data_IF_949901066785
#
_entry.id   IF_949901066785
#
_cell.length_a   1.000
_cell.length_b   1.000
_cell.length_c   1.000
_cell.angle_alpha   90.00
_cell.angle_beta   90.00
_cell.angle_gamma   90.00
#
_symmetry.space_group_name_H-M   'P 1'
#
loop_
_entity.id
_entity.type
_entity.pdbx_description
1 polymer ?
#
# COMPACT_ATOMS: atom_id res chain seq x y z
N UNK A 1 0.15 -15.10 20.86
CA UNK A 1 1.05 -15.86 20.82
C UNK A 1 1.58 -16.49 19.61
N UNK A 2 1.19 -16.61 18.69
CA UNK A 2 1.55 -17.58 16.87
C UNK A 2 2.05 -16.38 16.62
N UNK A 3 1.75 -15.02 16.16
CA UNK A 3 1.80 -13.94 15.57
C UNK A 3 3.27 -13.57 16.04
N UNK A 4 3.63 -13.19 17.32
CA UNK A 4 4.95 -13.05 18.09
C UNK A 4 5.76 -13.53 17.84
N UNK A 5 5.52 -15.02 17.73
CA UNK A 5 6.25 -16.55 17.13
C UNK A 5 7.20 -16.52 15.56
N UNK A 6 6.06 -15.98 15.01
CA UNK A 6 6.20 -15.84 13.71
C UNK A 6 6.93 -14.75 13.11
N UNK A 7 6.58 -13.42 13.31
CA UNK A 7 7.83 -12.28 13.13
C UNK A 7 8.39 -12.80 14.05
N UNK A 8 9.17 -12.56 15.18
CA UNK A 8 10.18 -13.19 15.92
C UNK A 8 11.03 -14.30 14.48
N UNK A 9 10.74 -15.43 14.31
CA UNK A 9 11.11 -16.54 13.37
C UNK A 9 11.74 -15.61 11.90
N UNK A 10 10.62 -14.89 11.82
CA UNK A 10 10.80 -14.37 10.38
C UNK A 10 11.95 -13.07 10.30
N UNK A 11 12.06 -12.10 11.01
CA UNK A 11 12.99 -11.45 11.63
C UNK A 11 14.03 -11.73 11.81
N UNK A 12 14.12 -13.38 12.81
CA UNK A 12 15.60 -13.60 12.53
C UNK A 12 16.34 -14.19 11.18
N UNK A 13 15.22 -14.95 10.80
CA UNK A 13 15.84 -15.32 9.14
C UNK A 13 16.26 -13.87 8.24
N UNK A 14 15.39 -12.58 8.30
CA UNK A 14 16.23 -11.68 7.13
C UNK A 14 17.15 -11.42 7.63
N UNK A 15 17.86 -11.01 8.85
CA UNK A 15 19.00 -10.63 9.97
C UNK A 15 20.06 -11.81 9.43
N UNK A 16 19.71 -13.44 9.56
CA UNK A 16 20.89 -13.95 9.34
C UNK A 16 20.93 -14.04 7.70
N UNK A 17 20.31 -14.16 6.70
CA UNK A 17 20.46 -13.86 5.08
C UNK A 17 21.34 -12.47 4.92
N UNK A 18 20.82 -11.33 5.73
CA UNK A 18 21.26 -10.09 5.61
C UNK A 18 22.92 -10.01 6.22
N UNK A 19 23.38 -11.11 7.32
CA UNK A 19 24.42 -11.02 7.41
C UNK A 19 25.31 -11.90 6.58
N UNK A 20 25.07 -12.41 5.66
CA UNK A 20 25.75 -13.44 4.25
C UNK A 20 25.71 -13.02 3.27
N UNK A 21 25.63 -11.33 3.17
CA UNK A 21 25.53 -10.26 2.34
C UNK A 21 26.96 -10.05 1.96
N UNK A 22 27.62 -9.63 0.98
CA UNK A 22 28.69 -8.65 0.53
C UNK A 22 28.93 -7.83 1.71
N UNK A 23 29.72 -6.81 2.33
CA UNK A 23 29.87 -5.73 3.13
C UNK A 23 29.41 -4.65 2.08
N UNK A 24 29.85 -4.40 1.10
CA UNK A 24 28.92 -3.43 0.15
C UNK A 24 27.77 -3.52 -0.24
N UNK A 25 27.57 -4.65 0.30
CA UNK A 25 25.70 -4.56 -0.24
C UNK A 25 25.33 -4.15 1.38
N UNK A 26 26.01 -4.60 2.49
CA UNK A 26 25.52 -4.07 3.74
C UNK A 26 25.49 -2.93 4.24
N UNK A 27 26.57 -2.17 3.68
CA UNK A 27 26.48 -0.55 4.47
C UNK A 27 25.66 0.34 3.44
N UNK A 28 24.42 -0.80 2.59
CA UNK A 28 23.83 0.48 1.57
C UNK A 28 22.67 -0.10 1.66
N UNK A 29 22.01 -1.21 2.62
CA UNK A 29 20.96 -1.28 2.67
C UNK A 29 20.02 -0.46 3.96
N UNK A 30 18.85 -0.09 3.57
CA UNK A 30 18.50 0.93 4.43
C UNK A 30 17.62 -0.11 5.81
N UNK A 31 17.21 0.59 6.81
CA UNK A 31 16.67 0.07 7.85
C UNK A 31 15.35 -0.05 7.01
N UNK A 32 14.53 -1.33 7.32
CA UNK A 32 13.48 -1.06 7.20
C UNK A 32 12.76 -0.76 8.71
N UNK A 33 11.95 0.23 8.47
CA UNK A 33 11.02 1.10 9.09
C UNK A 33 9.79 0.41 9.75
N UNK A 34 8.97 -0.36 8.70
CA UNK A 34 7.99 -1.05 9.52
C UNK A 34 8.01 -2.39 10.24
N UNK A 35 7.90 -2.50 11.29
CA UNK A 35 7.87 -4.08 11.80
C UNK A 35 6.75 -5.04 10.91
N UNK A 36 5.69 -4.09 10.26
CA UNK A 36 4.76 -4.84 9.56
C UNK A 36 4.90 -5.45 8.64
N UNK A 37 6.28 -5.37 7.75
CA UNK A 37 6.57 -5.99 6.97
C UNK A 37 7.46 -7.35 7.07
N UNK A 38 7.49 -7.60 8.39
CA UNK A 38 7.99 -9.12 8.50
C UNK A 38 7.22 -9.90 8.99
N UNK A 39 5.92 -9.62 9.38
CA UNK A 39 4.64 -10.44 9.72
C UNK A 39 3.46 -10.24 8.20
N UNK A 40 4.03 -10.19 6.78
CA UNK A 40 3.45 -9.95 6.21
C UNK A 40 4.06 -10.33 4.22
N UNK A 41 5.50 -9.89 4.55
CA UNK A 41 6.11 -10.95 3.51
C UNK A 41 6.91 -11.94 3.99
N UNK A 42 7.71 -12.49 3.14
CA UNK A 42 9.04 -13.35 3.31
C UNK A 42 10.11 -13.09 3.49
N UNK A 43 11.01 -13.44 4.23
CA UNK A 43 12.38 -13.31 4.28
C UNK A 43 13.44 -12.71 2.80
N UNK A 44 13.24 -13.51 2.16
CA UNK A 44 13.96 -13.13 0.51
C UNK A 44 12.91 -11.87 -0.26
N UNK A 45 11.67 -12.07 0.22
CA UNK A 45 10.78 -10.05 -0.43
C UNK A 45 11.78 -9.55 0.08
N UNK A 46 11.54 -9.23 1.35
CA UNK A 46 12.37 -8.31 2.60
C UNK A 46 13.28 -7.53 1.99
N UNK A 47 14.40 -8.71 1.98
CA UNK A 47 15.59 -8.15 1.85
C UNK A 47 16.19 -7.58 0.56
N UNK A 48 15.18 -8.82 -0.72
CA UNK A 48 15.00 -8.29 -2.06
C UNK A 48 14.90 -6.65 -2.15
N UNK A 49 13.76 -6.11 -1.71
CA UNK A 49 12.84 -5.18 -1.66
C UNK A 49 14.23 -4.06 -0.18
N UNK A 50 14.69 -4.25 0.47
CA UNK A 50 15.82 -3.55 0.89
C UNK A 50 16.85 -3.46 0.03
N UNK A 51 17.65 -4.23 -0.60
CA UNK A 51 18.31 -3.89 -1.61
C UNK A 51 18.18 -2.57 -2.77
N UNK A 52 16.55 -3.25 -3.22
CA UNK A 52 16.23 -2.16 -4.36
C UNK A 52 15.43 -1.00 -4.04
N UNK A 53 15.68 -0.67 -2.73
CA UNK A 53 14.99 0.83 -2.41
C UNK A 53 16.47 1.40 -2.53
N UNK A 54 17.75 0.95 -2.15
CA UNK A 54 18.78 2.02 -1.67
C UNK A 54 18.80 2.90 -2.90
N UNK A 55 18.98 2.63 -4.02
CA UNK A 55 19.19 3.33 -5.06
C UNK A 55 18.29 4.29 -5.68
N UNK A 56 17.06 4.10 -4.99
CA UNK A 56 15.60 4.95 -5.49
C UNK A 56 15.60 6.09 -4.88
N UNK A 57 16.19 7.10 -5.93
CA UNK A 57 15.35 8.86 -6.01
C UNK A 57 14.23 9.53 -5.94
N UNK A 58 13.91 8.59 -6.92
CA UNK A 58 12.42 9.07 -7.01
C UNK A 58 11.13 7.57 -6.85
N UNK A 59 11.53 6.80 -7.83
CA UNK A 59 10.63 5.64 -7.84
C UNK A 59 10.83 4.78 -8.61
N UNK A 60 10.79 3.36 -8.37
CA UNK A 60 11.34 2.22 -9.09
C UNK A 60 9.87 1.38 -9.27
N UNK A 61 9.76 0.34 -10.10
CA UNK A 61 8.88 -0.58 -9.58
C UNK A 61 8.94 -1.85 -10.73
N UNK A 62 8.48 -3.01 -10.23
CA UNK A 62 8.69 -4.47 -10.35
C UNK A 62 7.36 -4.89 -11.35
N UNK A 63 6.84 -5.15 -12.47
CA UNK A 63 5.64 -6.09 -13.06
C UNK A 63 6.11 -7.51 -12.80
N UNK A 64 5.58 -8.29 -11.41
CA UNK A 64 5.58 -9.64 -11.80
C UNK A 64 4.00 -10.11 -12.83
N UNK A 65 4.62 -11.67 -13.57
CA UNK A 65 3.09 -11.70 -14.11
C UNK A 65 3.21 -13.25 -14.22
N UNK A 66 3.10 -14.17 -13.07
CA UNK A 66 3.65 -15.49 -13.45
C UNK A 66 1.87 -15.92 -13.34
N UNK A 67 1.29 -16.56 -12.05
CA UNK A 67 0.03 -17.24 -11.92
C UNK A 67 -1.01 -15.93 -11.65
N UNK A 68 -0.58 -14.85 -11.09
CA UNK A 68 -1.60 -13.39 -11.18
C UNK A 68 -0.35 -12.14 -11.07
N UNK A 69 -0.96 -11.03 -11.67
CA UNK A 69 -0.63 -10.34 -11.80
C UNK A 69 -0.30 -9.61 -10.70
N UNK A 70 1.00 -9.25 -10.08
CA UNK A 70 1.31 -8.44 -8.82
C UNK A 70 2.43 -7.08 -9.48
N UNK A 71 2.13 -6.10 -8.87
CA UNK A 71 2.67 -5.05 -8.99
C UNK A 71 3.98 -4.60 -7.52
N UNK A 72 4.72 -3.75 -7.80
CA UNK A 72 5.88 -3.90 -6.40
C UNK A 72 6.40 -2.54 -6.92
N UNK A 73 6.15 -1.06 -5.94
CA UNK A 73 6.29 -0.07 -6.24
C UNK A 73 6.92 0.48 -5.15
N UNK A 74 7.68 1.12 -5.34
CA UNK A 74 9.08 1.73 -4.77
C UNK A 74 9.52 3.06 -4.99
N UNK A 75 9.16 4.11 -3.62
CA UNK A 75 9.21 5.29 -4.22
C UNK A 75 9.55 6.55 -2.85
N UNK A 76 9.71 7.14 -3.42
CA UNK A 76 10.22 8.36 -2.56
C UNK A 76 9.68 9.72 -2.82
N UNK A 77 9.06 9.78 -4.17
CA UNK A 77 8.26 11.39 -4.96
C UNK A 77 6.63 10.76 -3.99
N UNK A 78 5.82 11.88 -4.11
CA UNK A 78 4.44 11.47 -4.60
C UNK A 78 3.66 10.20 -5.01
N UNK A 79 2.69 9.28 -4.65
CA UNK A 79 2.12 8.47 -5.85
C UNK A 79 0.81 8.43 -5.60
N UNK A 80 0.47 9.20 -6.93
CA UNK A 80 -1.33 9.53 -7.35
C UNK A 80 -2.00 8.26 -7.07
N UNK A 81 -2.01 7.53 -5.87
CA UNK A 81 -2.47 5.82 -6.37
C UNK A 81 -4.11 5.97 -6.09
N UNK A 82 -5.07 7.07 -5.79
CA UNK A 82 -6.44 6.90 -6.67
C UNK A 82 -6.23 7.13 -8.16
N UNK A 83 -5.45 7.78 -8.88
CA UNK A 83 -4.92 7.58 -10.30
C UNK A 83 -4.89 6.10 -10.98
N UNK A 84 -3.92 6.05 -10.16
CA UNK A 84 -3.30 4.29 -10.53
C UNK A 84 -4.22 3.19 -10.24
N UNK A 85 -4.75 2.68 -8.49
CA UNK A 85 -6.12 1.96 -8.94
C UNK A 85 -7.45 2.09 -9.50
N UNK A 86 -7.30 3.58 -9.90
CA UNK A 86 -9.08 3.88 -10.75
C UNK A 86 -8.62 3.53 -12.47
N UNK A 87 -7.30 3.82 -12.89
CA UNK A 87 -6.93 3.21 -14.53
C UNK A 87 -6.70 1.52 -14.39
N UNK A 88 -6.22 0.85 -12.97
CA UNK A 88 -6.22 -0.46 -12.87
C UNK A 88 -7.53 -1.12 -12.39
N UNK A 89 -7.96 -0.25 -12.28
CA UNK A 89 -10.01 -1.40 -11.56
C UNK A 89 -10.57 -2.23 -12.52
N UNK A 90 -10.18 -2.26 -13.84
CA UNK A 90 -10.54 -3.40 -14.40
C UNK A 90 -10.33 -4.80 -14.38
N UNK A 91 -8.74 -4.08 -13.62
CA UNK A 91 -7.95 -5.98 -13.22
C UNK A 91 -8.40 -6.02 -11.67
N UNK A 92 -8.71 -7.24 -11.35
CA UNK A 92 -9.44 -7.28 -9.63
C UNK A 92 -8.37 -7.14 -8.97
N UNK A 93 -8.19 -6.64 -7.95
CA UNK A 93 -7.03 -6.41 -6.98
C UNK A 93 -7.62 -7.43 -5.56
N UNK A 94 -6.92 -8.52 -5.43
CA UNK A 94 -7.11 -9.39 -4.61
C UNK A 94 -6.59 -8.92 -3.23
N UNK A 95 -5.48 -8.13 -3.26
CA UNK A 95 -4.65 -7.36 -2.32
C UNK A 95 -3.90 -6.43 -2.30
N UNK A 96 -3.27 -5.49 -1.27
CA UNK A 96 -2.28 -4.29 -1.38
C UNK A 96 -2.09 -4.22 0.23
N UNK A 97 -1.08 -4.30 -0.08
CA UNK A 97 0.04 -3.84 1.54
C UNK A 97 0.93 -2.52 1.05
N UNK A 98 0.89 -1.91 1.50
CA UNK A 98 1.45 -0.67 1.77
C UNK A 98 2.46 -0.43 3.18
N UNK A 99 4.07 -0.82 3.08
CA UNK A 99 4.81 -0.21 3.98
C UNK A 99 6.07 0.79 4.08
N UNK A 100 6.55 1.30 4.94
CA UNK A 100 7.34 2.35 5.00
C UNK A 100 8.71 1.88 5.59
N UNK A 101 9.33 2.14 4.35
CA UNK A 101 10.86 2.27 4.34
C UNK A 101 11.90 2.94 5.30
N UNK A 102 12.75 2.91 5.24
CA UNK A 102 14.00 4.13 5.43
C UNK A 102 13.83 5.53 4.72
N UNK A 103 14.21 6.76 4.94
CA UNK A 103 14.48 7.48 4.16
C UNK A 103 13.11 8.15 3.50
N UNK A 104 12.15 8.14 4.02
CA UNK A 104 10.77 8.71 3.34
C UNK A 104 9.80 7.59 2.18
N UNK A 105 10.80 6.49 2.13
CA UNK A 105 10.32 5.50 0.32
C UNK A 105 9.38 5.16 1.66
N UNK A 106 7.97 4.30 0.71
CA UNK A 106 7.39 3.45 0.60
C UNK A 106 7.06 2.22 -0.23
N UNK A 107 6.87 1.30 -0.06
CA UNK A 107 6.48 -0.03 -0.77
C UNK A 107 5.03 -0.20 -0.76
N UNK A 108 4.80 -0.37 -2.26
CA UNK A 108 3.40 -0.22 -2.07
C UNK A 108 3.40 -2.20 -3.42
N UNK A 109 3.04 -3.00 -2.92
CA UNK A 109 2.48 -4.78 -3.12
C UNK A 109 1.53 -4.78 -3.01
N UNK A 110 0.45 -4.79 -4.93
CA UNK A 110 -0.26 -4.56 -5.11
C UNK A 110 -0.62 -6.25 -6.04
N UNK A 111 -1.60 -6.88 -5.64
CA UNK A 111 -1.84 -8.56 -5.93
C UNK A 111 -3.02 -8.04 -6.83
N UNK A 112 -3.48 -8.80 -7.48
CA UNK A 112 -4.59 -9.24 -8.88
C UNK A 112 -4.75 -10.42 -9.18
N UNK A 113 -6.06 -11.03 -9.03
CA UNK A 113 -6.86 -12.15 -9.27
C UNK A 113 -6.01 -13.37 -10.34
N UNK A 114 -5.52 -12.53 -11.27
CA UNK A 114 -5.81 -12.81 -12.13
C UNK A 114 -4.28 -12.44 -13.22
N UNK A 115 -3.47 -13.62 -13.93
CA UNK A 115 -2.35 -12.44 -14.96
C UNK A 115 -2.80 -11.81 -15.50
N UNK A 116 -1.97 -10.59 -16.16
CA UNK A 116 -2.27 -9.66 -17.73
C UNK A 116 -2.11 -10.45 -18.79
N UNK A 117 -2.71 -9.95 -19.41
CA UNK A 117 -2.21 -10.43 -20.85
C UNK A 117 -1.16 -9.42 -21.23
N UNK A 118 0.09 -10.26 -22.14
CA UNK A 118 1.18 -9.48 -22.41
C UNK A 118 0.85 -8.43 -23.43
N UNK A 119 -0.07 -8.32 -24.14
CA UNK A 119 -0.56 -6.73 -24.10
C UNK A 119 -0.77 -5.82 -23.83
N UNK A 120 -0.80 -5.98 -22.41
CA UNK A 120 -1.68 -5.43 -21.20
C UNK A 120 -0.56 -4.30 -20.69
N UNK A 121 0.66 -5.37 -20.28
CA UNK A 121 1.84 -5.00 -19.58
C UNK A 121 2.30 -3.78 -20.26
N UNK A 122 2.19 -3.18 -21.12
CA UNK A 122 2.51 -2.04 -21.63
C UNK A 122 2.10 -1.06 -21.47
N UNK A 123 0.72 -1.31 -21.13
CA UNK A 123 -0.14 -0.24 -20.60
C UNK A 123 -0.23 -0.23 -18.77
N UNK A 124 0.09 -1.33 -18.26
CA UNK A 124 0.04 -1.01 -16.89
C UNK A 124 1.39 -0.47 -16.56
N UNK A 125 2.37 -0.59 -17.49
CA UNK A 125 3.85 0.31 -16.50
C UNK A 125 3.19 1.65 -17.62
N UNK A 126 3.10 1.97 -18.72
CA UNK A 126 2.58 3.78 -18.40
C UNK A 126 1.59 3.78 -17.53
N UNK A 127 0.73 3.25 -16.94
CA UNK A 127 -0.12 3.76 -16.34
C UNK A 127 0.50 4.28 -15.00
N UNK A 128 1.93 3.47 -14.66
CA UNK A 128 2.14 3.29 -13.26
C UNK A 128 3.42 4.78 -12.96
N UNK A 129 3.71 4.95 -14.31
CA UNK A 129 4.58 5.62 -14.85
C UNK A 129 3.87 7.14 -14.46
N UNK A 130 2.80 7.27 -15.03
CA UNK A 130 1.43 8.62 -15.20
C UNK A 130 1.28 8.85 -13.63
N UNK A 131 1.13 7.50 -12.99
CA UNK A 131 0.47 8.12 -11.27
C UNK A 131 1.83 8.47 -10.62
N UNK A 132 2.84 9.02 -10.83
CA UNK A 132 3.58 9.83 -10.35
C UNK A 132 3.31 10.81 -10.74
N UNK A 133 2.58 11.78 -11.34
CA UNK A 133 1.76 13.03 -11.61
C UNK A 133 1.01 13.02 -10.89
N UNK A 134 0.79 14.16 -9.97
CA UNK A 134 -0.01 14.78 -9.25
C UNK A 134 -1.16 15.19 -9.19
N UNK A 135 -1.33 15.77 -11.16
CA UNK A 135 -1.94 16.42 -11.51
C UNK A 135 -2.76 15.23 -12.19
N UNK A 136 -2.88 14.58 -12.33
CA UNK A 136 -3.78 14.16 -13.34
C UNK A 136 -4.84 13.27 -12.24
N UNK A 137 -5.90 13.47 -13.06
CA UNK A 137 -7.40 13.12 -12.58
C UNK A 137 -8.09 11.84 -13.08
N UNK A 138 -8.55 11.41 -12.03
CA UNK A 138 -9.89 10.24 -12.39
C UNK A 138 -11.25 10.92 -12.11
N UNK A 139 -11.88 10.32 -12.78
CA UNK A 139 -13.44 10.07 -12.03
C UNK A 139 -14.02 8.85 -11.46
N UNK A 140 -14.25 8.54 -10.82
CA UNK A 140 -14.56 7.21 -9.96
C UNK A 140 -16.19 7.26 -9.49
N UNK A 141 -16.41 6.24 -9.97
CA UNK A 141 -18.07 6.00 -9.44
C UNK A 141 -18.04 6.31 -8.07
N UNK A 142 -18.53 6.68 -7.34
CA UNK A 142 -18.86 6.57 -6.12
C UNK A 142 -19.58 5.07 -5.53
N UNK A 143 -18.42 4.35 -4.39
CA UNK A 143 -19.23 2.99 -3.84
C UNK A 143 -20.29 3.47 -3.00
N UNK A 144 -20.81 1.98 -2.46
CA UNK A 144 -21.60 2.17 -1.29
C UNK A 144 -20.88 1.75 -0.36
N UNK A 145 -20.61 2.61 1.19
CA UNK A 145 -19.92 2.84 2.23
C UNK A 145 -20.98 3.80 3.16
N UNK A 146 -21.18 2.30 4.21
CA UNK A 146 -22.29 2.99 5.21
C UNK A 146 -21.38 3.84 6.52
N UNK A 147 -21.97 4.21 6.94
CA UNK A 147 -20.85 4.97 8.21
C UNK A 147 -20.58 3.74 9.44
N UNK A 148 -21.19 2.62 9.86
CA UNK A 148 -20.90 1.82 10.13
C UNK A 148 -19.82 1.16 9.70
N UNK A 149 -19.03 0.84 8.49
CA UNK A 149 -18.34 0.16 7.59
C UNK A 149 -16.95 0.47 8.03
N UNK A 150 -17.31 2.08 8.08
CA UNK A 150 -15.69 3.01 8.90
C UNK A 150 -15.53 2.58 10.49
N UNK A 151 -14.21 2.20 10.95
CA UNK A 151 -13.65 2.26 12.38
C UNK A 151 -12.75 3.30 12.59
N UNK A 152 -12.67 4.63 13.26
CA UNK A 152 -11.14 5.19 13.57
C UNK A 152 -10.76 4.58 14.76
N UNK A 153 -10.02 4.33 15.42
CA UNK A 153 -9.19 4.47 16.59
C UNK A 153 -7.70 5.68 16.03
N UNK A 154 -8.33 6.93 17.24
CA UNK A 154 -7.28 7.81 17.30
C UNK A 154 -6.30 7.82 18.13
N UNK A 155 -6.74 6.45 19.17
CA UNK A 155 -5.58 6.09 20.40
C UNK A 155 -4.79 4.90 19.77
N UNK A 156 -4.54 4.39 18.47
CA UNK A 156 -3.86 3.35 18.14
C UNK A 156 -2.16 3.40 18.69
N UNK A 157 -1.73 4.15 18.27
CA UNK A 157 -0.40 5.18 19.02
C UNK A 157 -0.34 6.56 19.38
N UNK A 158 1.05 6.98 19.28
CA UNK A 158 1.40 8.50 19.43
C UNK A 158 0.87 8.91 18.40
N UNK A 159 1.46 8.37 17.31
CA UNK A 159 1.54 9.06 16.20
C UNK A 159 0.60 8.94 15.25
N UNK A 160 -0.13 7.28 15.30
CA UNK A 160 -0.65 6.86 14.28
C UNK A 160 -2.48 6.78 14.23
N UNK A 161 -3.31 7.12 14.19
CA UNK A 161 -4.68 6.70 14.16
C UNK A 161 -4.79 5.05 13.12
N UNK A 162 -6.05 4.58 13.66
CA UNK A 162 -5.96 3.65 12.39
C UNK A 162 -7.55 3.74 12.20
N UNK A 163 -7.49 3.50 10.82
CA UNK A 163 -8.83 3.43 10.43
C UNK A 163 -9.42 1.49 9.64
N UNK A 164 -10.32 1.23 9.79
CA UNK A 164 -10.73 0.03 9.69
C UNK A 164 -12.15 -0.02 8.60
N UNK A 165 -11.99 -0.46 7.51
CA UNK A 165 -13.38 -0.62 6.49
C UNK A 165 -13.56 -1.61 6.42
N UNK A 166 -14.71 -2.39 6.60
CA UNK A 166 -15.42 -3.69 6.51
C UNK A 166 -16.83 -3.44 5.64
N UNK A 167 -16.38 -3.20 4.31
CA UNK A 167 -17.51 -2.74 3.35
C UNK A 167 -18.09 -4.24 2.24
N UNK A 168 -18.99 -4.28 1.58
CA UNK A 168 -19.30 -4.91 0.59
C UNK A 168 -18.46 -5.24 -0.38
N UNK A 169 -17.57 -5.82 -0.41
CA UNK A 169 -16.79 -5.44 -2.03
C UNK A 169 -17.12 -5.23 -3.56
N UNK A 170 -16.62 -4.00 -3.70
CA UNK A 170 -17.08 -3.37 -4.84
C UNK A 170 -16.02 -2.63 -5.72
N UNK A 171 -16.13 -3.01 -7.02
CA UNK A 171 -15.29 -2.61 -8.41
C UNK A 171 -14.75 -1.05 -7.67
N UNK A 172 -13.53 -0.56 -7.54
CA UNK A 172 -13.12 0.85 -8.00
C UNK A 172 -13.05 1.30 -6.16
N UNK A 173 -13.57 0.30 -5.44
CA UNK A 173 -14.25 1.15 -3.64
C UNK A 173 -12.84 1.68 -3.27
N UNK A 174 -11.42 0.57 -3.18
CA UNK A 174 -10.17 1.78 -2.61
C UNK A 174 -9.66 2.62 -3.38
N UNK A 175 -9.80 2.43 -4.66
CA UNK A 175 -9.60 3.45 -5.79
C UNK A 175 -10.39 4.91 -5.68
N UNK A 176 -11.55 4.94 -5.07
CA UNK A 176 -12.00 5.92 -4.57
C UNK A 176 -11.71 6.50 -3.08
N UNK A 177 -11.49 5.61 -2.15
CA UNK A 177 -11.03 6.10 -0.81
C UNK A 177 -9.60 6.86 -1.19
N UNK A 178 -8.85 5.91 -1.90
CA UNK A 178 -7.50 7.07 -1.90
C UNK A 178 -7.83 7.92 -2.40
N UNK A 179 -8.47 8.17 -4.25
CA UNK A 179 -8.32 9.41 -4.36
C UNK A 179 -8.95 10.68 -3.25
N UNK A 180 -9.93 10.14 -2.25
CA UNK A 180 -10.38 11.27 -1.52
C UNK A 180 -9.20 11.62 -0.59
N UNK A 181 -8.35 10.98 -0.37
CA UNK A 181 -7.46 11.00 0.91
C UNK A 181 -6.13 11.61 -0.31
N UNK A 182 -5.95 11.46 -1.47
CA UNK A 182 -4.78 12.24 -2.29
C UNK A 182 -5.51 13.59 -2.28
N UNK A 183 -6.90 13.75 -2.51
CA UNK A 183 -7.15 15.45 -2.72
C UNK A 183 -7.21 15.91 -1.49
N UNK A 184 -7.75 15.54 -0.42
CA UNK A 184 -6.93 15.90 0.94
C UNK A 184 -5.37 16.03 1.12
N UNK A 185 -4.78 15.65 0.53
CA UNK A 185 -3.05 15.48 0.68
C UNK A 185 -3.01 14.81 2.05
N UNK A 186 -3.51 13.71 2.49
CA UNK A 186 -3.52 12.74 3.56
C UNK A 186 -2.65 11.21 3.08
N UNK A 187 -1.61 11.30 3.59
CA UNK A 187 0.01 9.99 2.95
C UNK A 187 -0.90 8.42 3.79
N UNK A 188 -1.02 8.06 3.78
CA UNK A 188 -1.47 6.61 4.06
C UNK A 188 0.17 6.18 4.45
N UNK A 189 0.48 5.68 5.72
CA UNK A 189 1.44 5.39 6.60
C UNK A 189 1.87 3.86 6.03
N UNK A 190 0.90 2.92 6.02
CA UNK A 190 0.61 2.00 6.30
C UNK A 190 -0.66 1.06 5.96
N UNK A 191 -0.54 0.08 5.10
CA UNK A 191 -2.02 -0.58 4.68
C UNK A 191 -1.97 -2.33 4.30
N UNK A 192 -2.78 -2.76 5.16
CA UNK A 192 -3.51 -4.22 4.78
C UNK A 192 -5.00 -4.00 4.00
N UNK A 193 -5.07 -4.44 2.93
CA UNK A 193 -6.41 -4.71 2.48
C UNK A 193 -6.38 -5.95 1.49
N UNK A 194 -7.09 -6.41 2.11
CA UNK A 194 -7.61 -8.05 1.58
C UNK A 194 -9.41 -8.14 1.17
N UNK A 195 -10.24 -8.99 0.44
CA UNK A 195 -11.23 -9.35 0.05
C UNK A 195 -11.48 -10.77 0.47
N UNK A 196 -12.31 -10.26 1.59
CA UNK A 196 -12.54 -12.18 1.88
C UNK A 196 -14.55 -11.99 1.73
N UNK A 197 -15.03 -13.34 1.34
CA UNK A 197 -16.16 -13.45 0.72
C UNK A 197 -17.00 -12.29 0.94
N UNK A 198 -16.51 -11.73 -0.12
CA UNK A 198 -17.55 -10.85 -0.85
C UNK A 198 -17.12 -9.27 -0.24
N UNK A 199 -16.47 -9.34 1.12
CA UNK A 199 -15.93 -8.12 1.89
C UNK A 199 -14.70 -7.67 1.79
N UNK A 200 -14.68 -6.78 1.59
CA UNK A 200 -13.35 -5.97 1.55
C UNK A 200 -12.80 -5.30 3.13
N UNK A 201 -11.99 -6.14 3.55
CA UNK A 201 -11.71 -5.54 4.84
C UNK A 201 -10.15 -5.18 5.22
N UNK A 202 -10.27 -4.02 5.05
CA UNK A 202 -9.69 -2.79 4.87
C UNK A 202 -8.63 -2.29 6.47
N UNK A 203 -7.16 -2.04 6.39
CA UNK A 203 -6.83 -1.32 7.66
C UNK A 203 -5.83 -0.68 6.77
N UNK A 204 -6.14 0.96 7.32
CA UNK A 204 -5.13 1.34 7.21
C UNK A 204 -4.58 2.11 8.34
N UNK A 205 -2.87 2.94 8.40
CA UNK A 205 -2.44 3.26 9.28
C UNK A 205 -1.91 4.88 9.21
N UNK A 206 -3.02 5.91 9.47
CA UNK A 206 -2.43 7.16 9.07
C UNK A 206 -1.88 8.14 10.08
N UNK A 207 -0.74 8.87 9.93
CA UNK A 207 0.00 10.24 10.46
C UNK A 207 -0.99 10.85 11.35
N UNK A 208 -1.66 10.76 12.58
CA UNK A 208 -2.08 12.04 13.31
C UNK A 208 -1.49 13.35 13.06
N UNK A 209 -1.56 14.21 12.15
CA UNK A 209 -1.00 15.63 11.73
C UNK A 209 -1.95 16.39 11.47
N UNK A 210 -1.79 17.63 11.94
CA UNK A 210 -3.11 18.66 11.41
C UNK A 210 -4.16 18.45 10.75
N UNK A 211 -3.11 18.18 9.55
CA UNK A 211 -4.21 18.00 7.88
C UNK A 211 -5.26 16.84 8.64
N UNK A 212 -4.87 15.11 9.03
CA UNK A 212 -5.57 14.89 9.19
C UNK A 212 -6.97 15.08 10.04
N UNK A 213 -5.96 15.47 11.24
CA UNK A 213 -7.49 15.88 12.26
C UNK A 213 -8.49 16.81 11.95
N UNK A 214 -7.86 17.61 11.06
CA UNK A 214 -8.79 18.74 10.21
C UNK A 214 -9.67 17.99 9.23
N UNK A 215 -9.41 17.40 8.73
CA UNK A 215 -10.31 16.59 7.61
C UNK A 215 -10.90 15.83 7.45
N UNK A 216 -10.80 14.54 8.87
CA UNK A 216 -10.37 13.21 8.40
C UNK A 216 -12.47 12.63 9.01
N UNK A 217 -12.98 14.09 9.54
CA UNK A 217 -14.73 14.12 9.76
C UNK A 217 -15.90 14.31 8.59
N UNK A 218 -15.20 15.10 7.52
CA UNK A 218 -15.34 15.98 6.25
C UNK A 218 -14.67 14.62 5.51
N UNK A 219 -13.71 13.78 5.36
CA UNK A 219 -13.38 12.69 4.60
C UNK A 219 -14.73 11.79 4.67
N UNK A 220 -14.96 11.75 5.96
CA UNK A 220 -15.48 9.93 6.66
C UNK A 220 -16.99 10.61 5.77
N UNK A 221 -17.65 11.66 5.71
CA UNK A 221 -18.82 12.35 5.68
C UNK A 221 -18.99 12.53 3.99
N UNK A 222 -17.66 12.75 2.76
CA UNK A 222 -18.07 12.41 1.90
C UNK A 222 -17.61 10.84 1.27
N UNK A 223 -17.17 9.93 1.92
CA UNK A 223 -17.03 8.37 1.50
C UNK A 223 -18.22 8.09 1.71
N UNK A 224 -18.84 8.06 2.91
CA UNK A 224 -20.37 7.60 3.30
C UNK A 224 -21.74 8.30 3.09
N UNK A 225 -21.84 9.49 2.42
CA UNK A 225 -22.69 10.00 2.33
C UNK A 225 -23.54 9.98 0.54
N UNK A 226 -24.72 9.46 1.10
CA UNK A 226 -25.60 9.59 -0.57
C UNK A 226 -27.01 10.12 -0.78
#
# INVERSE_FOLDING_TARGET
>A
ESSRRAFRLNKIKTLEKYKMLPNSLKRKIPQIASNQIFLRLKSEDILDIAIKSQDVETYSFEIINDDFLKLRIIRKIPLNLGYLLGKLQYLNMSSMNIFKLYDEKKIFEISFSKPALEEELYLIEEIVNASFDMNKQITLKKPLILKNDIKIDFNHSENLASMKINAKDQKGLFAYIAKVFDDYHIDIESAKLLTRKNFAKDLLLIEKNENFSENISKIVEILTDF
#
